data_IF_367362597499
#
_entry.id   IF_367362597499
#
_cell.length_a   1.000
_cell.length_b   1.000
_cell.length_c   1.000
_cell.angle_alpha   90.00
_cell.angle_beta   90.00
_cell.angle_gamma   90.00
#
_symmetry.space_group_name_H-M   'P 1'
#
loop_
_entity.id
_entity.type
_entity.pdbx_description
1 polymer ?
#
# COMPACT_ATOMS: atom_id res chain seq x y z
N UNK A 1 -7.98 18.83 -2.50
CA UNK A 1 -8.98 17.69 -2.57
C UNK A 1 -9.08 17.11 -1.64
N UNK A 2 -10.36 17.00 -0.78
CA UNK A 2 -10.67 16.07 -0.17
C UNK A 2 -10.88 14.47 -0.78
N UNK A 3 -10.68 13.64 -0.11
CA UNK A 3 -11.12 12.10 -0.47
C UNK A 3 -11.83 11.52 0.90
N UNK A 4 -12.79 11.29 0.42
CA UNK A 4 -13.55 10.17 1.44
C UNK A 4 -12.90 8.88 1.40
N UNK A 5 -12.46 8.24 2.47
CA UNK A 5 -12.20 7.01 2.85
C UNK A 5 -13.67 5.69 3.49
N UNK A 6 -13.49 4.78 3.19
CA UNK A 6 -14.74 4.00 3.92
C UNK A 6 -14.56 3.86 5.09
N UNK A 7 -15.64 4.36 5.85
CA UNK A 7 -15.59 3.83 7.46
C UNK A 7 -15.91 2.37 7.99
N UNK A 8 -16.19 1.25 7.28
CA UNK A 8 -16.65 -0.04 7.16
C UNK A 8 -18.01 0.32 8.19
N UNK A 9 -18.05 0.36 8.81
CA UNK A 9 -19.49 -0.17 9.73
C UNK A 9 -19.98 1.16 10.25
N UNK A 10 -19.29 1.83 9.80
CA UNK A 10 -20.23 3.58 10.23
C UNK A 10 -20.52 3.95 9.01
N UNK A 11 -20.27 3.79 7.81
CA UNK A 11 -20.31 4.38 6.21
C UNK A 11 -22.03 4.70 6.12
N UNK A 12 -22.58 3.78 6.68
CA UNK A 12 -23.84 3.98 6.22
C UNK A 12 -25.15 5.13 6.89
N UNK A 13 -24.18 5.42 7.97
CA UNK A 13 -24.63 6.77 8.35
C UNK A 13 -24.27 7.86 7.77
N UNK A 14 -23.18 7.95 6.71
CA UNK A 14 -22.45 9.12 6.17
C UNK A 14 -23.21 8.82 4.60
N UNK A 15 -23.88 8.20 4.12
CA UNK A 15 -24.70 7.88 2.66
C UNK A 15 -25.22 9.16 2.54
N UNK A 16 -24.98 9.90 1.31
CA UNK A 16 -26.37 10.83 1.06
C UNK A 16 -27.40 10.52 1.19
N UNK A 17 -28.42 9.87 1.10
CA UNK A 17 -29.42 9.67 1.62
C UNK A 17 -29.65 10.26 3.04
N UNK A 18 -28.70 9.57 3.84
CA UNK A 18 -29.36 9.60 5.60
C UNK A 18 -28.72 11.25 6.20
N UNK A 19 -27.85 11.80 5.54
CA UNK A 19 -27.09 12.94 5.71
C UNK A 19 -28.32 14.16 5.09
N UNK A 20 -29.12 13.92 4.22
CA UNK A 20 -30.14 14.16 3.58
C UNK A 20 -29.77 15.43 2.37
N UNK A 21 -28.82 14.61 1.66
CA UNK A 21 -28.14 15.06 0.74
C UNK A 21 -28.81 14.48 -0.76
N UNK A 22 -29.81 15.56 -1.27
CA UNK A 22 -30.59 15.15 -2.28
C UNK A 22 -29.68 15.27 -3.82
N UNK A 23 -28.56 16.11 -3.64
CA UNK A 23 -28.05 16.52 -4.47
C UNK A 23 -26.64 15.13 -5.38
N UNK A 24 -26.78 14.86 -6.64
CA UNK A 24 -26.11 14.06 -7.13
C UNK A 24 -24.54 13.61 -6.33
N UNK A 25 -24.54 12.45 -5.90
CA UNK A 25 -23.27 11.53 -5.01
C UNK A 25 -21.95 12.13 -5.49
N UNK A 26 -20.92 12.47 -5.34
CA UNK A 26 -20.41 12.67 -5.73
C UNK A 26 -19.04 11.11 -5.70
N UNK A 27 -19.05 10.70 -6.69
CA UNK A 27 -18.09 9.28 -6.78
C UNK A 27 -17.18 9.26 -5.92
N UNK A 28 -16.34 8.28 -5.22
CA UNK A 28 -15.31 8.37 -4.82
C UNK A 28 -15.09 6.84 -5.29
N UNK A 29 -13.93 6.32 -4.72
CA UNK A 29 -13.06 5.20 -5.01
C UNK A 29 -13.28 4.12 -3.93
N UNK A 30 -14.10 3.33 -4.04
CA UNK A 30 -14.57 2.31 -2.71
C UNK A 30 -13.16 1.76 -2.18
N UNK A 31 -12.93 1.35 -1.22
CA UNK A 31 -11.67 1.00 -0.39
C UNK A 31 -10.21 1.52 -0.39
N UNK A 32 -9.38 2.06 0.61
CA UNK A 32 -8.30 1.99 0.81
C UNK A 32 -7.65 1.24 0.58
N UNK A 33 -6.30 0.93 -0.54
CA UNK A 33 -5.83 -0.53 -0.64
C UNK A 33 -4.48 0.03 -0.41
N UNK A 34 -3.69 -0.85 0.15
CA UNK A 34 -2.51 -0.83 0.48
C UNK A 34 -1.33 -1.03 -0.30
N UNK A 35 -0.69 0.27 -0.01
CA UNK A 35 0.57 0.76 -0.98
C UNK A 35 1.96 0.28 -0.39
N UNK A 36 2.63 -0.61 -0.65
CA UNK A 36 3.57 -0.94 -0.94
C UNK A 36 4.99 0.34 -1.70
N UNK A 37 4.79 1.08 -1.02
CA UNK A 37 5.93 2.19 -1.90
C UNK A 37 6.90 3.12 -0.82
N UNK A 38 7.38 4.08 -1.21
CA UNK A 38 8.43 5.04 -0.25
C UNK A 38 7.87 6.01 -1.07
N UNK A 39 7.48 6.94 0.04
CA UNK A 39 6.73 8.05 -0.33
C UNK A 39 8.03 9.36 -0.77
N UNK A 40 8.14 9.59 -2.37
CA UNK A 40 8.78 10.75 -2.58
C UNK A 40 8.50 12.03 -2.23
N UNK A 41 9.28 13.06 -1.82
CA UNK A 41 8.74 14.73 -2.07
C UNK A 41 8.37 14.78 -3.51
N UNK A 42 7.65 15.71 -4.50
CA UNK A 42 6.78 15.85 -5.33
C UNK A 42 6.98 17.52 -4.91
N UNK A 43 6.91 18.57 -4.26
CA UNK A 43 7.08 19.69 -3.98
C UNK A 43 8.67 19.91 -2.95
N UNK A 44 8.67 21.89 -3.45
CA UNK A 44 9.86 23.06 -3.26
C UNK A 44 9.60 22.81 -1.43
N UNK A 45 10.20 23.49 -0.85
CA UNK A 45 9.56 23.57 0.38
C UNK A 45 8.87 25.58 0.79
N UNK A 46 8.79 24.94 -0.46
CA UNK A 46 7.99 26.80 -0.93
C UNK A 46 6.40 26.04 -1.26
N UNK A 47 6.04 24.48 -1.29
CA UNK A 47 4.68 24.38 -2.04
C UNK A 47 4.97 23.72 -3.47
N UNK A 48 5.66 24.69 -4.46
CA UNK A 48 5.43 24.24 -5.54
C UNK A 48 6.08 23.10 -6.01
N UNK A 49 5.21 22.32 -6.80
CA UNK A 49 5.89 21.17 -7.81
C UNK A 49 6.97 20.95 -8.62
N UNK A 50 7.69 20.22 -8.07
CA UNK A 50 9.04 19.45 -9.05
C UNK A 50 9.07 20.10 -10.86
N UNK A 51 9.56 20.43 -11.42
CA UNK A 51 10.07 20.26 -12.32
C UNK A 51 9.89 18.56 -12.88
N UNK A 52 8.79 18.02 -13.84
CA UNK A 52 9.34 16.81 -14.08
C UNK A 52 8.46 15.74 -13.09
N UNK A 53 7.48 16.28 -12.00
CA UNK A 53 6.37 15.26 -11.27
C UNK A 53 5.47 15.64 -12.38
N UNK A 54 4.24 14.52 -12.31
CA UNK A 54 3.97 13.85 -12.82
C UNK A 54 2.47 15.24 -12.59
N UNK A 55 2.27 15.76 -13.85
CA UNK A 55 0.81 16.64 -12.95
C UNK A 55 -0.57 16.21 -13.91
N UNK A 56 -1.96 16.41 -13.28
CA UNK A 56 -2.49 16.22 -14.08
C UNK A 56 -2.98 17.35 -15.42
N UNK A 57 -3.06 16.84 -17.14
CA UNK A 57 -3.01 17.59 -18.01
C UNK A 57 -4.99 18.03 -18.00
N UNK A 58 -4.89 19.18 -18.49
CA UNK A 58 -6.41 19.15 -18.91
C UNK A 58 -7.31 19.67 -17.89
N UNK A 59 -8.68 19.56 -17.86
CA UNK A 59 -9.56 20.64 -16.94
C UNK A 59 -10.15 20.27 -15.74
N UNK A 60 -9.06 18.83 -15.38
CA UNK A 60 -8.62 18.64 -14.19
C UNK A 60 -7.91 19.00 -13.18
N UNK A 61 -6.67 19.89 -13.80
CA UNK A 61 -5.60 19.89 -12.90
C UNK A 61 -5.41 21.28 -12.38
N UNK A 62 -6.02 22.24 -12.89
CA UNK A 62 -6.16 23.82 -12.32
C UNK A 62 -7.63 24.02 -11.43
N UNK A 63 -6.99 24.74 -10.78
CA UNK A 63 -8.37 25.68 -10.06
C UNK A 63 -9.23 26.10 -10.36
N UNK A 64 -10.02 25.94 -10.79
CA UNK A 64 -11.10 26.68 -12.24
C UNK A 64 -11.37 26.40 -13.52
N UNK A 65 -10.74 25.30 -13.73
CA UNK A 65 -10.48 24.60 -15.31
C UNK A 65 -11.97 24.10 -15.32
N UNK A 66 -13.05 24.08 -14.32
CA UNK A 66 -14.30 23.69 -14.60
C UNK A 66 -15.28 24.89 -14.47
N UNK A 67 -14.65 25.72 -14.24
CA UNK A 67 -15.43 27.22 -14.14
C UNK A 67 -16.13 27.26 -15.29
N UNK A 68 -17.45 27.40 -15.30
CA UNK A 68 -18.04 28.41 -16.28
C UNK A 68 -19.50 29.17 -15.57
N UNK A 69 -18.37 30.42 -16.16
CA UNK A 69 -19.36 31.63 -16.32
C UNK A 69 -20.65 31.96 -15.83
N UNK A 70 -21.41 32.50 -15.10
CA UNK A 70 -22.36 33.09 -14.85
C UNK A 70 -23.48 32.95 -16.51
N UNK A 71 -22.85 33.87 -17.39
CA UNK A 71 -22.60 34.37 -18.50
C UNK A 71 -23.10 33.63 -19.71
N UNK A 72 -21.82 32.46 -19.24
CA UNK A 72 -21.88 31.32 -20.38
C UNK A 72 -22.56 30.13 -19.67
N UNK A 73 -23.18 29.80 -19.03
CA UNK A 73 -24.07 29.23 -18.66
C UNK A 73 -25.30 29.00 -19.20
N UNK A 74 -25.70 27.27 -20.06
CA UNK A 74 -27.47 27.53 -21.17
C UNK A 74 -28.66 27.74 -20.29
N UNK A 75 -29.33 28.78 -21.02
CA UNK A 75 -30.21 28.92 -20.79
C UNK A 75 -31.05 27.81 -20.03
N UNK A 76 -31.17 26.59 -19.98
CA UNK A 76 -32.01 25.44 -19.49
C UNK A 76 -30.78 24.61 -19.64
N UNK A 77 -30.97 24.12 -18.30
CA UNK A 77 -29.88 22.68 -18.00
C UNK A 77 -30.25 21.45 -18.38
N UNK A 78 -29.65 20.93 -19.37
CA UNK A 78 -29.95 19.49 -19.93
C UNK A 78 -29.45 18.76 -18.40
N UNK A 79 -29.67 17.57 -18.29
CA UNK A 79 -28.82 16.24 -17.84
C UNK A 79 -27.83 16.15 -18.14
N UNK A 80 -27.44 15.80 -19.34
CA UNK A 80 -25.90 15.91 -20.06
C UNK A 80 -25.11 16.97 -18.96
N UNK A 81 -25.49 18.39 -19.15
CA UNK A 81 -24.59 19.53 -18.32
C UNK A 81 -24.38 19.56 -17.38
N UNK A 82 -25.65 19.03 -16.25
CA UNK A 82 -25.52 18.87 -15.27
C UNK A 82 -24.88 17.55 -14.53
N UNK A 83 -24.73 16.77 -15.39
CA UNK A 83 -23.55 15.66 -14.95
C UNK A 83 -22.03 15.94 -15.69
N UNK A 84 -21.85 17.08 -16.13
CA UNK A 84 -20.87 17.55 -16.24
C UNK A 84 -20.37 18.31 -15.04
N UNK A 85 -21.00 19.16 -15.05
CA UNK A 85 -20.96 20.51 -13.87
C UNK A 85 -20.69 19.13 -12.79
N UNK A 86 -21.55 18.66 -12.00
CA UNK A 86 -21.19 17.25 -10.75
C UNK A 86 -20.00 16.38 -10.91
N UNK A 87 -19.30 16.43 -12.49
CA UNK A 87 -18.27 15.45 -12.39
C UNK A 87 -18.57 14.23 -12.64
N UNK A 88 -20.16 13.89 -12.88
CA UNK A 88 -20.48 12.32 -13.05
C UNK A 88 -20.45 11.60 -14.22
N UNK A 89 -20.32 12.43 -14.71
CA UNK A 89 -20.00 12.20 -16.62
C UNK A 89 -19.13 11.05 -16.80
N UNK A 90 -17.94 11.21 -16.43
CA UNK A 90 -16.60 10.04 -16.37
C UNK A 90 -16.66 9.29 -15.53
N UNK A 91 -17.90 8.71 -14.81
CA UNK A 91 -17.90 7.92 -13.75
C UNK A 91 -17.68 6.33 -14.04
N UNK A 92 -17.86 6.25 -14.74
CA UNK A 92 -17.98 4.63 -15.52
C UNK A 92 -16.52 4.39 -15.74
N UNK A 93 -15.35 5.55 -16.21
CA UNK A 93 -13.95 5.54 -16.41
C UNK A 93 -13.50 5.62 -15.10
N UNK A 94 -13.79 6.38 -13.87
CA UNK A 94 -13.09 6.37 -13.23
C UNK A 94 -13.46 5.18 -12.49
N UNK A 95 -14.21 4.32 -12.68
CA UNK A 95 -14.56 3.29 -11.42
C UNK A 95 -13.70 2.06 -12.40
N UNK A 96 -13.93 2.14 -13.49
CA UNK A 96 -13.10 1.28 -14.27
C UNK A 96 -11.06 1.83 -14.28
N UNK A 97 -10.76 2.34 -14.12
CA UNK A 97 -9.52 2.97 -13.50
C UNK A 97 -9.63 2.90 -11.98
N UNK A 98 -10.21 3.02 -10.95
CA UNK A 98 -10.11 2.56 -9.88
C UNK A 98 -10.00 0.94 -9.75
N UNK A 99 -10.61 0.14 -10.26
CA UNK A 99 -10.77 -1.15 -10.60
C UNK A 99 -9.18 -1.33 -10.77
N UNK A 100 -8.81 -1.08 -12.39
CA UNK A 100 -7.43 -1.47 -13.01
C UNK A 100 -6.41 -0.86 -11.95
N UNK A 101 -6.14 0.00 -11.16
CA UNK A 101 -4.75 0.14 -10.10
C UNK A 101 -5.22 -0.81 -8.81
N UNK A 102 -6.68 -0.88 -8.85
CA UNK A 102 -6.53 -1.57 -7.13
C UNK A 102 -5.93 -3.13 -7.86
N UNK A 103 -6.18 -3.87 -9.39
CA UNK A 103 -5.57 -4.88 -9.55
C UNK A 103 -4.04 -4.93 -9.84
N UNK A 104 -3.71 -4.05 -10.38
CA UNK A 104 -2.06 -3.28 -10.48
C UNK A 104 -1.37 -3.50 -9.31
N UNK A 105 -2.01 -2.90 -7.95
CA UNK A 105 -1.90 -2.90 -6.89
C UNK A 105 -1.55 -4.29 -6.08
N UNK A 106 -2.78 -5.22 -6.30
CA UNK A 106 -2.29 -6.25 -5.32
C UNK A 106 -1.24 -7.03 -6.03
N UNK A 107 -1.24 -7.21 -7.62
CA UNK A 107 -0.52 -7.77 -7.92
C UNK A 107 1.12 -7.55 -7.62
N UNK A 108 1.43 -6.26 -7.82
CA UNK A 108 2.90 -5.88 -6.92
C UNK A 108 2.83 -5.95 -5.56
N UNK A 109 1.73 -6.31 -4.81
CA UNK A 109 2.31 -6.97 -3.30
C UNK A 109 2.53 -8.39 -3.28
N UNK A 110 1.72 -9.24 -4.33
CA UNK A 110 2.35 -10.52 -4.51
C UNK A 110 3.89 -11.28 -4.64
N UNK A 111 4.21 -10.34 -5.79
CA UNK A 111 5.25 -9.82 -6.28
C UNK A 111 6.41 -9.48 -5.56
N UNK A 112 5.95 -8.78 -4.16
CA UNK A 112 7.02 -8.22 -3.37
C UNK A 112 7.17 -9.27 -1.85
N UNK A 113 6.02 -9.65 -1.48
CA UNK A 113 5.67 -11.21 -0.70
C UNK A 113 6.35 -12.14 -1.07
N UNK A 114 6.21 -12.71 -2.29
CA UNK A 114 7.09 -13.85 -2.88
C UNK A 114 8.92 -13.59 -2.75
N UNK A 115 8.94 -12.19 -2.86
CA UNK A 115 10.86 -11.79 -3.36
C UNK A 115 11.15 -11.58 -1.61
N UNK A 116 10.21 -11.07 -0.47
CA UNK A 116 10.88 -10.93 0.99
C UNK A 116 10.64 -12.58 1.06
N UNK A 117 10.35 -13.51 0.95
CA UNK A 117 9.89 -14.80 1.31
C UNK A 117 11.34 -15.57 0.90
N UNK A 118 11.53 -15.13 -0.40
CA UNK A 118 12.83 -15.92 -0.75
C UNK A 118 13.65 -15.16 -0.16
N UNK A 119 13.94 -14.14 0.17
CA UNK A 119 15.06 -13.43 0.96
C UNK A 119 15.61 -14.03 2.41
N UNK A 120 13.97 -14.22 3.01
CA UNK A 120 13.78 -15.14 4.50
C UNK A 120 14.52 -16.22 4.48
N UNK A 121 14.02 -16.78 3.48
CA UNK A 121 14.70 -18.65 3.53
C UNK A 121 16.35 -18.61 3.09
N UNK A 122 16.76 -17.22 2.33
CA UNK A 122 18.49 -17.31 2.31
C UNK A 122 19.21 -16.96 3.43
N UNK A 123 18.29 -15.80 4.16
CA UNK A 123 18.96 -15.85 5.29
C UNK A 123 18.68 -16.83 6.20
N UNK A 124 17.17 -17.90 6.37
CA UNK A 124 17.79 -18.71 6.87
C UNK A 124 18.70 -19.97 6.85
N UNK A 125 18.80 -20.27 6.01
CA UNK A 125 19.89 -21.14 4.96
C UNK A 125 21.51 -20.54 5.65
N UNK A 126 21.79 -19.10 5.52
CA UNK A 126 23.05 -18.59 5.39
C UNK A 126 23.23 -18.91 7.49
N UNK A 127 21.96 -18.51 8.15
CA UNK A 127 22.16 -18.61 9.36
C UNK A 127 22.55 -20.29 10.02
N UNK A 128 21.56 -21.19 9.26
CA UNK A 128 21.75 -22.90 9.39
C UNK A 128 23.44 -22.85 9.26
N UNK A 129 24.12 -23.16 8.41
CA UNK A 129 25.10 -22.91 7.50
C UNK A 129 26.22 -22.06 8.53
N UNK A 130 26.07 -21.21 8.97
CA UNK A 130 26.31 -20.37 10.22
C UNK A 130 27.26 -21.41 11.62
N UNK A 131 25.53 -21.66 12.08
CA UNK A 131 25.42 -22.57 12.87
C UNK A 131 26.47 -23.98 13.04
N UNK A 132 25.92 -24.58 11.70
CA UNK A 132 26.54 -26.00 11.11
C UNK A 132 28.45 -25.87 10.93
N UNK A 133 28.67 -24.56 10.67
CA UNK A 133 30.27 -24.29 10.75
C UNK A 133 30.73 -24.03 12.73
N UNK A 134 30.11 -23.56 13.51
CA UNK A 134 30.47 -23.64 14.65
C UNK A 134 30.55 -24.60 15.32
N UNK A 135 29.18 -25.39 15.10
CA UNK A 135 29.07 -27.01 15.69
C UNK A 135 30.70 -27.51 15.49
N UNK A 136 30.51 -27.61 14.33
CA UNK A 136 32.32 -28.58 13.47
C UNK A 136 33.23 -27.67 13.62
N UNK A 137 33.41 -26.65 14.09
CA UNK A 137 34.87 -25.75 14.91
C UNK A 137 34.97 -26.02 16.29
N UNK A 138 33.45 -26.05 17.27
CA UNK A 138 33.27 -27.16 18.25
C UNK A 138 33.73 -28.21 18.51
N UNK A 139 33.45 -29.31 17.72
CA UNK A 139 33.97 -30.72 17.30
C UNK A 139 35.42 -31.22 17.55
N UNK A 140 35.85 -30.05 16.20
CA UNK A 140 37.59 -29.59 16.07
C UNK A 140 38.29 -29.79 17.35
N UNK A 141 37.66 -28.91 18.40
CA UNK A 141 38.54 -28.58 19.65
C UNK A 141 37.96 -29.02 20.68
N UNK A 142 37.26 -30.31 20.82
CA UNK A 142 36.73 -31.37 21.14
C UNK A 142 38.27 -32.58 21.27
N UNK A 143 38.16 -33.04 19.72
CA UNK A 143 39.03 -33.75 19.46
C UNK A 143 40.53 -33.47 19.28
N UNK A 144 40.96 -32.30 19.41
CA UNK A 144 42.04 -31.94 19.53
C UNK A 144 42.50 -31.75 21.41
N UNK A 145 41.59 -31.99 22.14
CA UNK A 145 41.24 -32.26 23.59
C UNK A 145 41.97 -30.83 24.47
N UNK A 146 41.36 -29.71 24.06
CA UNK A 146 41.58 -28.48 24.52
C UNK A 146 40.04 -28.37 25.78
N UNK A 147 39.07 -29.01 25.28
CA UNK A 147 37.86 -29.04 25.68
C UNK A 147 37.77 -30.17 26.21
N UNK A 148 38.02 -30.73 27.62
CA UNK A 148 37.33 -32.00 28.18
C UNK A 148 35.84 -31.79 28.90
N UNK A 149 35.20 -32.73 28.35
CA UNK A 149 33.80 -32.76 28.57
C UNK A 149 33.35 -33.21 29.63
N UNK A 150 34.48 -34.02 30.53
CA UNK A 150 34.25 -34.28 32.07
C UNK A 150 34.54 -33.29 33.30
N UNK A 151 34.92 -31.97 32.52
CA UNK A 151 34.88 -30.45 33.18
C UNK A 151 33.74 -30.11 33.24
N UNK A 152 32.69 -30.41 32.32
CA UNK A 152 31.48 -29.76 32.27
C UNK A 152 30.04 -30.32 33.08
N UNK A 153 29.42 -29.24 33.73
CA UNK A 153 28.58 -29.62 34.94
C UNK A 153 27.48 -30.84 34.37
N UNK A 154 27.11 -31.63 35.56
CA UNK A 154 26.52 -33.28 35.30
C UNK A 154 24.98 -32.56 34.31
N UNK A 155 24.62 -31.97 34.29
CA UNK A 155 23.46 -31.06 33.69
C UNK A 155 23.30 -31.15 32.69
N UNK A 156 24.65 -31.23 31.72
CA UNK A 156 24.37 -31.20 30.16
C UNK A 156 24.31 -32.22 29.58
N UNK A 157 24.80 -33.93 30.65
CA UNK A 157 24.62 -34.86 30.26
C UNK A 157 22.66 -35.72 30.16
N UNK A 158 21.84 -35.00 30.51
CA UNK A 158 20.65 -35.52 30.94
C UNK A 158 19.49 -35.61 29.49
N UNK A 159 19.74 -34.75 28.58
CA UNK A 159 18.85 -34.20 27.50
C UNK A 159 19.12 -35.16 26.33
N UNK A 160 19.65 -36.45 26.21
CA UNK A 160 19.28 -37.13 24.87
C UNK A 160 19.12 -38.44 24.91
N UNK A 161 18.06 -38.43 25.89
CA UNK A 161 17.23 -39.57 25.69
C UNK A 161 15.91 -39.03 25.88
N UNK A 162 15.17 -38.77 24.85
CA UNK A 162 13.66 -38.86 25.08
C UNK A 162 13.18 -40.02 23.66
N UNK A 163 12.65 -41.55 24.49
CA UNK A 163 12.02 -42.26 23.92
C UNK A 163 10.41 -41.94 23.56
#
# INVERSE_FOLDING_TARGET
>A
MSKHYHGNQFEDAFVPSMIQNYIVKKYCCDMPKTKIRVTKAISNPRGHILPGAPRPVGKDAIIGSHYIGTWQMPKKLDRKTCNIINGSADFRKRLIECRKQAFLTAQQIKRIEEKRARAAEREAIKLLKEKEKVIAEMDKKVEAGEIDLSKLCPIHQMNITFE
#
